data_IF_161622997597
#
_entry.id   IF_161622997597
#
_cell.length_a   1.000
_cell.length_b   1.000
_cell.length_c   1.000
_cell.angle_alpha   90.00
_cell.angle_beta   90.00
_cell.angle_gamma   90.00
#
_symmetry.space_group_name_H-M   'P 1'
#
loop_
_entity.id
_entity.type
_entity.pdbx_description
1 polymer ?
#
# COMPACT_ATOMS: atom_id res chain seq x y z
N UNK A 1 15.03 1.87 17.34
CA UNK A 1 15.69 2.11 18.68
C UNK A 1 16.94 0.96 17.77
N UNK A 2 16.56 -0.33 17.54
CA UNK A 2 17.86 -1.09 16.56
C UNK A 2 18.54 -0.59 15.73
N UNK A 3 18.00 0.25 14.76
CA UNK A 3 18.56 0.91 13.84
C UNK A 3 19.11 2.03 14.21
N UNK A 4 18.99 2.78 15.11
CA UNK A 4 19.44 3.82 15.75
C UNK A 4 20.79 3.57 16.13
N UNK A 5 20.95 2.40 16.72
CA UNK A 5 22.04 1.47 17.84
C UNK A 5 23.02 1.18 16.47
N UNK A 6 22.56 0.89 15.36
CA UNK A 6 23.10 -0.16 14.66
C UNK A 6 24.22 1.87 14.00
N UNK A 7 23.31 2.49 13.54
CA UNK A 7 23.93 3.51 13.01
C UNK A 7 25.38 4.53 13.79
N UNK A 8 25.05 4.29 15.39
CA UNK A 8 25.93 4.70 16.12
C UNK A 8 27.30 4.07 16.15
N UNK A 9 26.65 2.83 16.32
CA UNK A 9 27.93 1.61 15.95
C UNK A 9 28.88 1.99 15.03
N UNK A 10 28.00 1.97 13.74
CA UNK A 10 28.39 2.23 11.94
C UNK A 10 29.54 3.28 12.52
N UNK A 11 29.32 4.25 12.69
CA UNK A 11 29.55 5.55 12.85
C UNK A 11 30.61 5.76 13.85
N UNK A 12 31.15 4.61 15.03
CA UNK A 12 31.91 4.84 15.98
C UNK A 12 33.11 3.98 15.42
N UNK A 13 32.88 2.86 14.45
CA UNK A 13 34.10 2.85 13.59
C UNK A 13 34.65 2.98 12.41
N UNK A 14 33.71 4.06 11.70
CA UNK A 14 34.30 4.90 10.74
C UNK A 14 35.43 5.89 11.13
N UNK A 15 35.50 6.29 12.83
CA UNK A 15 36.23 7.83 12.78
C UNK A 15 35.81 8.87 12.29
N UNK A 16 34.61 9.09 11.67
CA UNK A 16 35.00 10.35 10.68
C UNK A 16 34.00 11.04 11.19
N UNK A 17 32.55 10.35 12.23
CA UNK A 17 31.32 10.94 12.32
C UNK A 17 31.23 12.13 13.73
N UNK A 18 31.23 13.63 12.93
CA UNK A 18 31.04 14.37 14.47
C UNK A 18 30.09 13.91 15.83
N UNK A 19 30.83 13.51 16.60
CA UNK A 19 29.96 13.71 18.24
C UNK A 19 28.70 13.98 18.21
N UNK A 20 28.68 15.43 17.14
CA UNK A 20 27.62 16.51 17.96
C UNK A 20 26.61 15.67 17.17
N UNK A 21 26.51 14.81 15.80
CA UNK A 21 25.82 14.45 14.84
C UNK A 21 24.86 13.11 15.70
N UNK A 22 25.59 12.57 15.94
CA UNK A 22 25.29 11.45 16.96
C UNK A 22 24.61 11.72 17.83
N UNK A 23 25.21 13.01 19.00
CA UNK A 23 23.92 13.21 19.74
C UNK A 23 22.85 13.98 19.80
N UNK A 24 23.16 14.53 18.38
CA UNK A 24 21.74 15.24 17.90
C UNK A 24 20.57 14.31 17.36
N UNK A 25 20.91 12.73 17.07
CA UNK A 25 20.32 12.36 16.57
C UNK A 25 19.34 10.89 17.95
N UNK A 26 20.06 10.55 19.13
CA UNK A 26 20.32 10.48 20.19
C UNK A 26 18.60 11.03 20.76
N UNK A 27 19.13 12.95 20.87
CA UNK A 27 18.32 13.53 21.74
C UNK A 27 16.56 13.68 20.65
N UNK A 28 16.73 13.70 19.61
CA UNK A 28 16.18 13.29 18.81
C UNK A 28 15.29 12.08 19.10
N UNK A 29 15.55 11.26 19.42
CA UNK A 29 14.73 9.92 19.51
C UNK A 29 14.25 9.46 20.90
N UNK A 30 15.14 10.19 22.20
CA UNK A 30 14.28 10.22 23.17
C UNK A 30 13.32 11.16 23.25
N UNK A 31 13.29 12.23 22.58
CA UNK A 31 12.32 13.44 22.58
C UNK A 31 11.43 12.58 21.93
N UNK A 32 11.11 12.14 20.85
CA UNK A 32 9.79 11.38 20.34
C UNK A 32 9.27 10.03 21.03
N UNK A 33 10.51 9.64 21.64
CA UNK A 33 9.89 8.08 22.74
C UNK A 33 9.22 8.58 24.01
N UNK A 34 9.70 10.33 24.72
CA UNK A 34 8.94 10.61 25.54
C UNK A 34 6.81 11.36 24.97
N UNK A 35 7.64 11.94 23.61
CA UNK A 35 6.14 12.51 23.22
C UNK A 35 5.36 11.14 23.22
N UNK A 36 5.97 10.16 22.72
CA UNK A 36 4.70 8.84 21.99
C UNK A 36 4.61 8.14 23.82
N UNK A 37 4.92 8.19 24.47
CA UNK A 37 4.73 7.57 25.77
C UNK A 37 3.84 8.70 26.70
N UNK A 38 4.24 9.92 26.26
CA UNK A 38 3.32 11.20 27.01
C UNK A 38 1.76 11.12 26.29
N UNK A 39 1.93 11.23 25.41
CA UNK A 39 0.67 10.85 24.52
C UNK A 39 -0.09 9.54 25.21
N UNK A 40 0.52 8.71 24.52
CA UNK A 40 -0.47 7.33 25.45
C UNK A 40 -0.81 7.63 26.72
N UNK A 41 0.20 7.77 27.32
CA UNK A 41 -0.22 8.52 28.85
C UNK A 41 -1.53 8.84 29.25
N UNK A 42 -1.63 10.06 28.30
CA UNK A 42 -2.57 10.67 28.35
C UNK A 42 -3.78 10.41 27.85
N UNK A 43 -3.69 9.54 26.71
CA UNK A 43 -4.51 8.69 26.22
C UNK A 43 -5.33 7.73 27.27
N UNK A 44 -4.52 6.85 28.28
CA UNK A 44 -5.29 6.41 29.09
C UNK A 44 -5.27 6.99 30.24
N UNK A 45 -4.71 8.21 30.50
CA UNK A 45 -5.99 8.77 31.75
C UNK A 45 -7.12 9.39 31.46
N UNK A 46 -7.48 9.25 30.38
CA UNK A 46 -8.89 9.38 29.94
C UNK A 46 -9.85 8.64 30.05
N UNK A 47 -10.83 8.23 30.84
CA UNK A 47 -11.76 7.10 30.78
C UNK A 47 -11.72 6.90 28.76
N UNK A 48 -11.77 5.52 28.36
CA UNK A 48 -11.87 5.70 27.45
C UNK A 48 -13.21 5.88 26.82
N UNK A 49 -13.73 7.39 25.89
CA UNK A 49 -14.94 7.95 25.89
C UNK A 49 -14.97 6.73 25.15
N UNK A 50 -16.59 6.07 25.36
CA UNK A 50 -17.46 5.18 25.04
C UNK A 50 -17.80 5.95 23.52
N UNK A 51 -17.09 5.40 22.56
CA UNK A 51 -17.01 5.67 21.07
C UNK A 51 -18.05 7.35 21.02
N UNK A 52 -17.83 8.41 21.19
CA UNK A 52 -18.46 9.33 20.66
C UNK A 52 -17.73 9.53 19.36
N UNK A 53 -17.00 8.92 18.49
CA UNK A 53 -16.65 9.37 17.32
C UNK A 53 -17.17 10.73 17.09
N UNK A 54 -16.57 11.96 16.86
CA UNK A 54 -17.04 13.30 16.63
C UNK A 54 -16.86 12.63 14.60
N UNK A 55 -18.33 12.25 14.60
CA UNK A 55 -17.81 12.22 12.91
C UNK A 55 -17.90 13.39 12.41
N UNK A 56 -16.84 13.13 12.05
CA UNK A 56 -16.43 14.76 10.77
C UNK A 56 -17.43 14.71 9.98
N UNK A 57 -18.23 15.64 10.19
CA UNK A 57 -19.58 15.61 9.29
C UNK A 57 -19.24 16.42 8.14
N UNK A 58 -18.69 15.03 7.26
CA UNK A 58 -18.66 15.68 5.82
C UNK A 58 -20.05 15.24 4.83
N UNK A 59 -20.48 16.25 5.98
CA UNK A 59 -22.31 16.20 4.94
C UNK A 59 -22.53 16.39 3.75
N UNK A 60 -21.52 17.07 2.91
CA UNK A 60 -21.17 17.34 1.63
C UNK A 60 -21.18 16.25 0.65
N UNK A 61 -20.70 15.17 1.00
CA UNK A 61 -20.63 13.55 0.36
C UNK A 61 -21.71 12.74 0.33
N UNK A 62 -22.51 13.12 1.51
CA UNK A 62 -23.41 11.87 2.50
C UNK A 62 -24.60 12.44 1.76
N UNK A 63 -24.96 13.09 1.05
CA UNK A 63 -26.19 13.72 0.48
C UNK A 63 -26.25 13.23 -1.22
N UNK A 64 -25.33 12.61 -1.71
CA UNK A 64 -25.00 12.09 -2.34
C UNK A 64 -25.19 10.43 -2.82
N UNK A 65 -26.20 10.02 -3.50
CA UNK A 65 -26.37 8.42 -3.41
C UNK A 65 -24.72 7.78 -3.79
N UNK A 66 -24.48 7.64 -2.52
CA UNK A 66 -22.32 6.78 -2.51
C UNK A 66 -22.22 5.90 -3.41
N UNK A 67 -21.73 5.71 -4.57
CA UNK A 67 -21.89 4.23 -4.95
C UNK A 67 -20.89 3.89 -4.44
N UNK A 68 -21.09 2.33 -4.12
CA UNK A 68 -20.45 1.36 -3.32
C UNK A 68 -18.94 1.50 -3.26
N UNK A 69 -18.52 1.68 -4.56
CA UNK A 69 -16.80 2.03 -4.97
C UNK A 69 -16.06 3.19 -3.83
N UNK A 70 -16.76 3.99 -3.44
CA UNK A 70 -16.19 5.27 -2.54
C UNK A 70 -16.62 4.79 -0.96
N UNK A 71 -17.40 3.48 -0.49
CA UNK A 71 -17.65 2.91 0.61
C UNK A 71 -16.26 2.90 0.92
N UNK A 72 -14.91 1.95 0.55
CA UNK A 72 -14.13 1.45 1.18
C UNK A 72 -13.15 2.77 1.38
N UNK A 73 -13.11 3.67 0.66
CA UNK A 73 -11.50 5.14 0.82
C UNK A 73 -12.46 6.13 1.69
N UNK A 74 -13.87 5.97 2.13
CA UNK A 74 -14.35 6.44 3.43
C UNK A 74 -14.23 6.04 4.41
N UNK A 75 -14.25 4.63 4.14
CA UNK A 75 -14.05 3.79 5.61
C UNK A 75 -12.54 4.09 5.98
N UNK A 76 -11.72 4.09 5.30
CA UNK A 76 -10.13 3.89 5.60
C UNK A 76 -9.52 5.17 6.02
N UNK A 77 -9.99 6.77 5.53
CA UNK A 77 -10.03 7.76 6.19
C UNK A 77 -10.93 7.82 7.42
N UNK A 78 -11.83 7.00 7.57
CA UNK A 78 -12.47 7.48 9.33
C UNK A 78 -12.12 6.93 10.17
N UNK A 79 -11.59 5.24 9.69
CA UNK A 79 -11.39 4.26 10.67
C UNK A 79 -9.90 4.36 10.80
N UNK A 80 -8.79 4.26 10.19
CA UNK A 80 -7.80 4.13 9.58
C UNK A 80 -6.65 5.23 9.11
N UNK A 81 -7.09 6.73 9.17
CA UNK A 81 -6.43 7.78 8.82
C UNK A 81 -4.86 7.60 8.52
N UNK A 82 -4.21 7.34 9.88
CA UNK A 82 -2.91 7.08 9.63
C UNK A 82 -2.23 6.19 8.84
N UNK A 83 -3.03 5.00 8.93
CA UNK A 83 -2.33 3.79 7.92
C UNK A 83 -2.34 4.34 6.19
N UNK A 84 -3.43 4.88 5.98
CA UNK A 84 -3.70 5.25 4.57
C UNK A 84 -2.47 6.21 4.25
N UNK A 85 -2.51 7.68 4.99
CA UNK A 85 -1.41 8.43 5.37
C UNK A 85 -0.51 8.04 4.68
N UNK A 86 0.21 6.77 5.85
CA UNK A 86 1.79 6.31 6.11
C UNK A 86 1.88 5.51 4.64
N UNK A 87 1.42 4.91 4.60
CA UNK A 87 1.10 4.25 3.26
C UNK A 87 1.52 4.56 2.05
N UNK A 88 0.73 6.12 1.52
CA UNK A 88 1.03 6.70 0.55
C UNK A 88 2.18 7.45 0.88
N UNK A 89 2.30 8.31 1.73
CA UNK A 89 3.63 8.82 1.91
C UNK A 89 4.84 7.79 1.29
N UNK A 90 4.60 6.82 2.00
CA UNK A 90 6.08 5.90 1.81
C UNK A 90 5.97 5.12 0.39
N UNK A 91 4.74 5.11 -0.10
CA UNK A 91 4.64 4.75 -1.70
C UNK A 91 5.29 5.73 -2.72
N UNK A 92 4.84 7.35 -2.28
CA UNK A 92 5.46 8.24 -3.34
C UNK A 92 6.56 8.38 -3.14
N UNK A 93 7.44 8.87 -1.79
CA UNK A 93 8.75 8.92 -1.32
C UNK A 93 9.39 7.91 -2.46
N UNK A 94 9.01 6.70 -1.89
CA UNK A 94 9.67 5.17 -2.92
C UNK A 94 10.00 5.76 -4.15
N UNK A 95 8.79 5.75 -4.93
CA UNK A 95 8.52 5.89 -6.45
C UNK A 95 9.70 7.22 -6.99
N UNK A 96 9.44 8.20 -6.20
CA UNK A 96 10.13 9.57 -6.76
C UNK A 96 11.64 9.33 -6.51
N UNK A 97 11.92 8.82 -5.58
CA UNK A 97 13.78 8.14 -5.36
C UNK A 97 14.26 6.71 -6.51
N UNK A 98 13.26 6.42 -6.67
CA UNK A 98 13.22 4.91 -7.80
C UNK A 98 13.24 6.15 -9.14
N UNK A 99 12.20 7.03 -9.59
CA UNK A 99 12.32 7.45 -10.90
C UNK A 99 13.34 8.63 -10.78
N UNK A 100 13.89 9.16 -9.83
CA UNK A 100 15.34 10.11 -10.11
C UNK A 100 16.41 9.18 -10.20
N UNK A 101 16.55 8.26 -9.27
CA UNK A 101 17.48 7.88 -9.72
C UNK A 101 17.69 7.30 -11.52
N UNK A 102 16.26 6.63 -11.53
CA UNK A 102 16.36 6.16 -13.03
C UNK A 102 16.67 7.09 -13.89
N UNK A 103 16.30 8.54 -14.08
CA UNK A 103 16.80 9.23 -14.67
C UNK A 103 18.11 9.87 -14.86
N UNK A 104 18.50 9.89 -13.66
CA UNK A 104 19.86 10.53 -13.63
C UNK A 104 21.37 8.98 -13.72
N UNK A 105 20.75 8.40 -13.65
CA UNK A 105 21.66 6.83 -13.76
C UNK A 105 21.48 5.78 -15.26
N UNK A 106 20.67 6.21 -15.89
CA UNK A 106 20.50 5.10 -17.19
C UNK A 106 20.01 3.95 -17.11
N UNK A 107 19.32 3.91 -15.95
CA UNK A 107 19.02 2.35 -15.50
C UNK A 107 18.00 1.42 -16.61
N UNK A 108 17.64 0.19 -16.62
CA UNK A 108 16.88 -0.37 -17.47
C UNK A 108 15.38 0.20 -16.91
N UNK A 109 14.79 0.05 -17.81
CA UNK A 109 12.93 -0.17 -17.54
C UNK A 109 12.59 -0.94 -16.49
N UNK A 110 13.24 -2.36 -15.97
CA UNK A 110 13.19 -3.28 -15.10
C UNK A 110 13.38 -2.63 -13.72
N UNK A 111 14.24 -1.88 -13.35
CA UNK A 111 14.16 -0.85 -12.23
C UNK A 111 13.01 -0.42 -11.84
N UNK A 112 12.15 0.62 -13.05
CA UNK A 112 10.69 1.55 -12.81
C UNK A 112 9.50 -0.11 -12.45
N UNK A 113 9.78 -0.84 -13.17
CA UNK A 113 8.81 -2.46 -12.62
C UNK A 113 8.71 -2.54 -11.14
N UNK A 114 10.48 -3.05 -10.70
CA UNK A 114 10.48 -3.09 -9.49
C UNK A 114 10.32 -2.24 -8.63
N UNK A 115 10.52 -0.94 -8.87
CA UNK A 115 9.61 0.47 -7.70
C UNK A 115 8.30 0.25 -7.37
N UNK A 116 7.84 -0.35 -8.56
CA UNK A 116 5.93 -0.26 -9.11
C UNK A 116 5.23 -1.06 -7.78
N UNK A 117 6.87 -2.55 -8.45
CA UNK A 117 6.14 -3.55 -7.15
C UNK A 117 6.28 -3.34 -5.75
N UNK A 118 7.54 -2.70 -4.73
CA UNK A 118 7.84 -1.70 -4.13
C UNK A 118 6.51 -1.55 -3.50
N UNK A 119 6.27 -0.35 -4.22
CA UNK A 119 4.63 0.47 -3.94
C UNK A 119 3.68 -0.76 -3.95
N UNK A 120 3.88 -1.18 -4.79
CA UNK A 120 2.12 -2.29 -4.48
C UNK A 120 2.39 -2.82 -3.04
N UNK A 121 3.42 -3.51 -3.11
CA UNK A 121 3.97 -4.43 -1.65
C UNK A 121 3.54 -2.97 -0.12
N UNK A 122 4.06 -1.92 -0.65
CA UNK A 122 3.54 -1.11 0.82
C UNK A 122 2.09 -0.45 1.00
N UNK A 123 1.20 -1.19 -0.14
CA UNK A 123 -0.10 -0.83 -0.40
C UNK A 123 -0.63 -2.62 0.40
N UNK A 124 0.13 -3.29 0.82
CA UNK A 124 -0.64 -4.83 1.19
C UNK A 124 -1.50 -4.44 2.47
N UNK A 125 -0.91 -3.56 3.63
CA UNK A 125 -2.08 -2.76 4.47
C UNK A 125 -3.38 -2.34 4.28
N UNK A 126 -3.24 -1.92 3.41
CA UNK A 126 -4.64 -1.23 2.80
C UNK A 126 -5.29 -2.95 2.21
N UNK A 127 -4.73 -3.30 1.73
CA UNK A 127 -5.50 -4.71 0.57
C UNK A 127 -6.05 -5.46 1.62
N UNK A 128 -5.07 -5.60 2.73
CA UNK A 128 -5.86 -6.74 4.06
C UNK A 128 -6.71 -5.73 5.00
N UNK A 129 -6.98 -4.33 4.83
CA UNK A 129 -8.13 -3.52 5.59
C UNK A 129 -9.33 -3.94 4.26
N UNK A 130 -9.04 -3.44 3.54
CA UNK A 130 -10.07 -3.82 2.21
C UNK A 130 -10.51 -5.51 2.33
N UNK A 131 -10.31 -6.53 2.50
CA UNK A 131 -10.63 -7.66 2.34
C UNK A 131 -11.26 -7.74 3.53
N UNK A 132 -11.05 -7.28 4.89
CA UNK A 132 -11.59 -7.52 6.10
C UNK A 132 -12.94 -6.86 6.23
N UNK A 133 -12.88 -5.30 5.69
CA UNK A 133 -14.12 -4.81 5.67
C UNK A 133 -14.86 -5.31 4.61
N UNK A 134 -14.34 -5.81 3.46
CA UNK A 134 -15.47 -6.75 2.61
C UNK A 134 -16.37 -7.46 3.33
N UNK A 135 -15.70 -8.63 4.73
CA UNK A 135 -15.80 -9.56 4.67
C UNK A 135 -16.92 -9.41 5.90
N UNK A 136 -16.10 -8.28 7.19
CA UNK A 136 -17.01 -7.83 8.33
C UNK A 136 -18.38 -7.23 8.07
N UNK A 137 -18.18 -5.93 6.94
CA UNK A 137 -19.26 -4.80 6.98
C UNK A 137 -19.70 -5.18 5.82
N UNK A 138 -19.34 -5.78 4.82
CA UNK A 138 -20.08 -6.31 3.37
C UNK A 138 -20.43 -7.76 2.69
N UNK A 139 -20.58 -8.02 4.10
CA UNK A 139 -20.71 -9.35 4.02
C UNK A 139 -22.14 -9.90 2.87
N UNK A 140 -23.36 -9.21 3.39
CA UNK A 140 -24.67 -9.08 2.35
C UNK A 140 -24.07 -9.25 1.25
N UNK A 141 -23.24 -7.89 0.63
CA UNK A 141 -23.24 -7.78 -0.47
C UNK A 141 -22.44 -8.44 -1.66
N UNK A 142 -21.57 -9.62 -0.53
CA UNK A 142 -20.84 -10.73 -1.07
C UNK A 142 -21.43 -11.38 -1.97
N UNK A 143 -22.81 -11.69 -1.29
CA UNK A 143 -23.80 -12.72 -1.56
C UNK A 143 -24.54 -12.40 -2.26
N UNK A 144 -24.99 -10.97 -3.09
CA UNK A 144 -25.88 -11.32 -3.70
C UNK A 144 -25.03 -11.57 -5.26
N UNK A 145 -26.36 -11.78 -6.09
CA UNK A 145 -25.95 -12.24 -7.51
C UNK A 145 -25.71 -10.72 -8.26
N UNK A 146 -24.23 -10.68 -8.67
CA UNK A 146 -24.28 -9.65 -9.14
C UNK A 146 -23.22 -9.92 -9.92
N UNK A 147 -23.56 -9.37 -11.52
CA UNK A 147 -22.50 -10.12 -12.95
C UNK A 147 -20.71 -9.55 -12.52
N UNK A 148 -20.13 -10.81 -13.11
CA UNK A 148 -19.08 -11.04 -12.80
C UNK A 148 -18.11 -9.69 -13.20
N UNK A 149 -18.37 -9.48 -14.45
CA UNK A 149 -17.90 -7.51 -14.79
C UNK A 149 -18.20 -6.49 -13.90
N UNK A 150 -19.31 -6.89 -13.46
CA UNK A 150 -19.80 -5.48 -12.29
C UNK A 150 -19.17 -5.34 -11.70
N UNK A 151 -18.78 -6.48 -11.06
CA UNK A 151 -17.97 -7.11 -9.27
C UNK A 151 -16.28 -6.71 -9.74
N UNK A 152 -15.77 -7.15 -11.14
CA UNK A 152 -14.77 -6.78 -11.52
C UNK A 152 -14.54 -5.46 -11.00
N UNK A 153 -14.89 -4.62 -12.12
CA UNK A 153 -14.95 -3.12 -12.39
C UNK A 153 -15.21 -2.28 -11.18
N UNK A 154 -16.38 -2.95 -9.97
CA UNK A 154 -16.30 -1.97 -8.90
C UNK A 154 -14.97 -2.44 -8.18
N UNK A 155 -14.31 -3.78 -7.91
CA UNK A 155 -12.61 -3.20 -7.41
C UNK A 155 -11.79 -2.33 -8.34
N UNK A 156 -11.80 -2.49 -9.66
CA UNK A 156 -11.07 -1.63 -10.02
C UNK A 156 -10.92 -0.41 -9.76
N UNK A 157 -12.44 0.55 -9.92
CA UNK A 157 -13.14 1.93 -9.47
C UNK A 157 -11.82 1.52 -8.23
N UNK A 158 -12.28 0.61 -7.28
CA UNK A 158 -11.44 1.15 -6.04
C UNK A 158 -10.06 1.56 -6.10
N UNK A 159 -9.46 0.20 -6.90
CA UNK A 159 -8.19 0.13 -6.87
C UNK A 159 -7.22 1.59 -7.39
N UNK A 160 -8.35 1.95 -8.71
CA UNK A 160 -7.80 3.33 -9.59
C UNK A 160 -8.13 4.51 -8.08
N UNK A 161 -8.83 4.39 -7.47
CA UNK A 161 -9.34 5.60 -6.35
C UNK A 161 -7.99 5.49 -5.15
N UNK A 162 -7.71 4.18 -4.94
CA UNK A 162 -6.74 4.66 -3.80
C UNK A 162 -5.32 4.64 -4.60
N UNK A 163 -4.82 4.00 -5.76
CA UNK A 163 -3.69 4.54 -6.50
C UNK A 163 -3.33 5.80 -7.44
N UNK A 164 -4.44 6.42 -7.23
CA UNK A 164 -4.73 7.74 -8.05
C UNK A 164 -2.87 8.67 -7.67
N UNK A 165 -3.11 8.65 -6.39
CA UNK A 165 -1.65 9.60 -6.00
C UNK A 165 -0.47 8.78 -6.48
N UNK A 166 -0.36 7.55 -6.32
CA UNK A 166 1.08 6.90 -7.01
C UNK A 166 0.48 7.08 -8.59
N UNK A 167 -0.10 6.94 -9.41
CA UNK A 167 -0.25 7.27 -11.13
C UNK A 167 -0.10 8.42 -11.26
N UNK A 168 -0.27 10.19 -10.31
CA UNK A 168 -0.21 10.99 -10.53
C UNK A 168 1.03 11.21 -10.69
N UNK A 169 2.11 10.34 -9.75
CA UNK A 169 3.49 10.42 -9.88
C UNK A 169 4.33 9.90 -11.29
N UNK A 170 3.38 8.82 -11.26
CA UNK A 170 4.10 8.18 -12.68
C UNK A 170 3.82 8.48 -13.96
N UNK A 171 2.60 9.62 -14.07
CA UNK A 171 2.46 10.45 -15.24
C UNK A 171 3.26 11.51 -15.57
N UNK A 172 3.28 12.62 -14.14
CA UNK A 172 4.18 13.62 -14.00
C UNK A 172 5.70 13.19 -14.04
N UNK A 173 6.13 12.07 -14.02
CA UNK A 173 7.49 11.88 -14.13
C UNK A 173 8.11 11.32 -15.61
N UNK A 174 6.55 11.07 -16.44
CA UNK A 174 6.66 10.18 -17.80
C UNK A 174 6.77 11.51 -18.87
N UNK A 175 8.58 11.49 -19.20
CA UNK A 175 8.70 11.76 -20.54
C UNK A 175 8.74 10.31 -21.49
N UNK A 176 8.03 9.51 -21.26
CA UNK A 176 8.39 8.19 -21.01
C UNK A 176 7.40 7.57 -22.77
N UNK A 177 7.84 6.91 -23.59
CA UNK A 177 6.91 6.30 -24.61
C UNK A 177 5.57 5.77 -24.32
N UNK A 178 4.65 6.34 -24.62
CA UNK A 178 2.90 5.66 -24.18
C UNK A 178 2.81 4.28 -24.17
N UNK A 179 3.88 3.43 -24.83
CA UNK A 179 3.41 1.99 -24.45
C UNK A 179 3.87 1.77 -23.21
N UNK A 180 5.52 2.50 -22.59
CA UNK A 180 6.06 2.11 -21.57
C UNK A 180 5.04 2.58 -20.11
N UNK A 181 4.49 3.84 -20.32
CA UNK A 181 3.59 4.60 -19.74
C UNK A 181 2.06 3.13 -19.17
N UNK A 182 1.71 2.54 -20.17
CA UNK A 182 0.58 2.20 -20.02
C UNK A 182 1.21 0.64 -19.68
N UNK A 183 2.22 0.31 -19.59
CA UNK A 183 2.76 -1.39 -19.01
C UNK A 183 2.92 -0.79 -17.56
N UNK A 184 3.63 0.23 -17.11
CA UNK A 184 3.65 1.12 -15.65
C UNK A 184 2.32 0.44 -14.98
N UNK A 185 1.79 1.09 -15.24
CA UNK A 185 0.19 1.33 -15.21
C UNK A 185 -0.42 0.09 -14.93
N UNK A 186 -0.56 -0.95 -16.17
CA UNK A 186 -1.12 -1.99 -15.96
C UNK A 186 0.09 -2.92 -14.57
N UNK A 187 0.94 -3.13 -14.38
CA UNK A 187 1.82 -3.72 -13.54
C UNK A 187 0.91 -2.99 -12.52
N UNK A 188 1.24 -1.70 -12.33
CA UNK A 188 0.47 -1.09 -10.91
C UNK A 188 -0.65 -1.68 -10.09
N UNK A 189 -2.09 -1.65 -11.59
CA UNK A 189 -2.62 -2.24 -11.35
C UNK A 189 -2.96 -3.84 -11.11
N UNK A 190 -2.43 -4.45 -11.73
CA UNK A 190 -2.00 -6.03 -11.87
C UNK A 190 -1.44 -6.35 -10.52
N UNK A 191 -0.43 -5.62 -9.90
CA UNK A 191 -0.12 -6.28 -8.61
C UNK A 191 -0.72 -5.83 -7.29
N UNK A 192 -1.30 -4.73 -7.38
CA UNK A 192 -2.14 -4.40 -6.18
C UNK A 192 -3.48 -5.44 -6.48
N UNK A 193 -3.98 -5.67 -7.93
CA UNK A 193 -5.26 -6.40 -7.67
C UNK A 193 -4.64 -8.25 -6.86
N UNK A 194 -3.29 -8.65 -7.86
CA UNK A 194 -3.13 -9.73 -7.17
C UNK A 194 -2.61 -9.72 -5.62
N UNK A 195 -2.25 -8.80 -5.26
CA UNK A 195 -1.90 -8.83 -3.67
C UNK A 195 -3.61 -8.97 -3.03
N UNK A 196 -4.41 -8.37 -3.43
CA UNK A 196 -5.73 -8.23 -2.93
C UNK A 196 -6.49 -9.65 -2.75
N UNK A 197 -5.88 -10.20 -4.04
CA UNK A 197 -5.98 -11.44 -4.49
C UNK A 197 -5.80 -12.53 -3.23
N UNK A 198 -4.45 -12.91 -3.38
CA UNK A 198 -3.60 -13.23 -2.09
C UNK A 198 -4.38 -13.33 -0.74
N UNK A 199 -4.61 -12.16 -0.56
CA UNK A 199 -5.00 -11.98 0.86
C UNK A 199 -6.30 -12.69 0.88
N UNK A 200 -7.11 -12.79 0.28
CA UNK A 200 -8.69 -13.96 0.19
C UNK A 200 -8.50 -15.39 -0.23
N UNK A 201 -7.08 -16.06 -0.93
CA UNK A 201 -7.42 -17.05 -1.31
C UNK A 201 -6.30 -17.68 -0.18
N UNK A 202 -5.52 -16.90 1.14
CA UNK A 202 -5.23 -17.37 2.26
C UNK A 202 -6.12 -17.48 3.14
N UNK A 203 -5.71 -18.70 3.35
CA UNK A 203 -7.09 -19.05 5.01
C UNK A 203 -6.62 -18.51 6.13
N UNK A 204 -5.00 -19.09 6.51
CA UNK A 204 -4.43 -18.65 7.59
C UNK A 204 -3.88 -17.70 7.65
N UNK A 205 -4.02 -16.90 8.58
CA UNK A 205 -3.47 -15.58 8.70
C UNK A 205 -2.30 -15.76 9.13
N UNK A 206 -1.44 -16.93 9.99
CA UNK A 206 -0.18 -17.22 10.35
C UNK A 206 0.69 -17.46 9.51
N UNK A 207 0.09 -17.61 7.81
CA UNK A 207 1.10 -17.98 7.05
C UNK A 207 0.96 -16.86 5.72
N UNK A 208 0.08 -15.82 5.87
CA UNK A 208 0.16 -14.67 5.16
C UNK A 208 0.73 -13.86 5.02
N UNK A 209 2.36 -13.27 6.18
CA UNK A 209 3.36 -12.58 6.00
C UNK A 209 4.52 -13.62 5.18
N UNK A 210 4.52 -14.89 5.11
CA UNK A 210 5.14 -15.91 4.74
C UNK A 210 5.44 -15.55 3.40
N UNK A 211 3.81 -15.99 2.71
CA UNK A 211 3.40 -16.22 1.62
C UNK A 211 3.84 -14.62 0.82
N UNK A 212 3.56 -13.55 1.51
CA UNK A 212 3.47 -12.46 0.80
C UNK A 212 5.06 -12.02 0.62
N UNK A 213 6.09 -12.64 1.50
CA UNK A 213 7.51 -12.53 1.58
C UNK A 213 7.85 -13.04 0.35
N UNK A 214 7.61 -14.79 -0.28
CA UNK A 214 8.26 -15.57 -0.78
C UNK A 214 7.19 -14.67 -2.13
N UNK A 215 6.56 -14.21 -2.16
CA UNK A 215 5.60 -13.21 -3.31
C UNK A 215 6.60 -12.28 -4.12
N UNK A 216 6.87 -11.85 -2.94
CA UNK A 216 7.75 -10.14 -3.09
C UNK A 216 9.17 -10.56 -3.72
N UNK A 217 10.01 -11.81 -3.47
CA UNK A 217 10.97 -11.79 -3.39
C UNK A 217 11.34 -13.05 -4.73
N UNK A 218 10.12 -13.60 -5.08
CA UNK A 218 9.39 -14.52 -6.24
C UNK A 218 9.73 -13.14 -7.50
N UNK A 219 8.69 -12.25 -6.96
CA UNK A 219 8.56 -11.33 -8.55
C UNK A 219 9.87 -10.38 -8.56
N UNK A 220 10.92 -10.02 -7.59
CA UNK A 220 11.55 -9.17 -7.47
C UNK A 220 12.77 -10.02 -8.74
N UNK A 221 12.85 -11.63 -8.58
CA UNK A 221 13.44 -12.02 -8.90
C UNK A 221 13.23 -12.26 -10.69
N UNK A 222 11.99 -12.48 -10.75
CA UNK A 222 10.82 -12.45 -12.73
C UNK A 222 11.56 -11.10 -13.19
N UNK A 223 11.16 -10.07 -12.26
CA UNK A 223 11.73 -8.79 -12.94
C UNK A 223 13.54 -8.75 -13.32
N UNK A 224 13.82 -9.01 -12.72
CA UNK A 224 15.43 -9.10 -12.48
C UNK A 224 15.99 -10.04 -13.60
N UNK A 225 15.51 -10.93 -13.81
CA UNK A 225 15.48 -12.07 -15.21
C UNK A 225 15.02 -11.48 -16.71
N UNK A 226 14.30 -10.29 -16.39
CA UNK A 226 14.11 -9.25 -17.35
C UNK A 226 12.58 -10.38 -18.27
N UNK A 227 11.94 -10.62 -17.49
CA UNK A 227 10.65 -11.46 -17.49
C UNK A 227 9.95 -10.42 -18.45
N UNK A 228 9.00 -10.70 -19.15
CA UNK A 228 8.20 -9.26 -20.46
C UNK A 228 7.57 -8.70 -19.18
N UNK A 229 6.95 -7.82 -18.96
CA UNK A 229 5.74 -6.85 -18.57
C UNK A 229 4.41 -7.63 -18.74
N UNK A 230 4.04 -7.51 -19.61
CA UNK A 230 2.71 -8.84 -20.31
C UNK A 230 2.95 -10.22 -19.22
N UNK A 231 3.71 -10.79 -19.01
CA UNK A 231 3.80 -12.20 -18.33
C UNK A 231 3.51 -12.11 -16.84
N UNK A 232 4.29 -10.93 -15.93
CA UNK A 232 4.14 -9.73 -15.37
C UNK A 232 2.85 -9.79 -14.82
N UNK A 233 2.14 -8.93 -15.49
CA UNK A 233 0.80 -8.64 -15.43
C UNK A 233 -0.42 -9.74 -15.00
N UNK A 234 -0.11 -11.14 -16.37
CA UNK A 234 -1.19 -12.08 -16.06
C UNK A 234 -0.99 -12.58 -15.10
N UNK A 235 0.75 -13.44 -14.46
CA UNK A 235 0.77 -14.25 -13.10
C UNK A 235 0.18 -12.81 -11.98
N UNK A 236 0.36 -11.74 -12.21
CA UNK A 236 -0.70 -11.34 -11.11
C UNK A 236 -1.85 -11.10 -10.87
N UNK A 237 -2.72 -10.97 -11.73
CA UNK A 237 -4.00 -10.41 -12.37
C UNK A 237 -5.03 -11.87 -12.63
N UNK A 238 -4.42 -12.72 -12.71
CA UNK A 238 -5.17 -14.05 -12.63
C UNK A 238 -5.87 -14.67 -11.33
N UNK A 239 -4.75 -14.59 -10.67
CA UNK A 239 -5.44 -15.07 -9.24
C UNK A 239 -6.72 -13.99 -8.62
N UNK A 240 -6.51 -12.86 -9.25
CA UNK A 240 -7.28 -11.79 -9.14
C UNK A 240 -9.03 -11.90 -9.74
N UNK A 241 -8.71 -12.58 -11.01
CA UNK A 241 -9.72 -13.38 -12.31
C UNK A 241 -10.49 -14.51 -11.22
N UNK A 242 -9.67 -15.51 -10.90
CA UNK A 242 -10.06 -16.48 -10.26
C UNK A 242 -11.24 -16.36 -9.23
N UNK A 243 -10.86 -15.21 -8.65
CA UNK A 243 -11.26 -14.88 -6.88
C UNK A 243 -13.14 -14.79 -7.53
N UNK A 244 -13.41 -14.55 -8.64
CA UNK A 244 -14.72 -13.66 -9.00
C UNK A 244 -15.60 -14.79 -9.90
N UNK A 245 -14.72 -16.01 -10.23
CA UNK A 245 -15.28 -17.18 -10.65
C UNK A 245 -16.85 -17.16 -10.52
N UNK A 246 -17.60 -17.43 -9.43
CA UNK A 246 -18.74 -17.56 -8.70
C UNK A 246 -19.53 -16.17 -9.04
N UNK A 247 -21.33 -16.40 -9.53
CA UNK A 247 -21.71 -15.30 -9.04
C UNK A 247 -21.80 -15.17 -7.45
N UNK A 248 -21.49 -15.98 -6.71
CA UNK A 248 -22.27 -15.96 -5.21
C UNK A 248 -20.39 -16.16 -4.81
N UNK A 249 -19.93 -15.12 -3.85
CA UNK A 249 -18.47 -15.43 -3.58
C UNK A 249 -18.95 -15.76 -2.27
N UNK A 250 -18.29 -17.37 -1.76
CA UNK A 250 -17.77 -17.45 -0.77
C UNK A 250 -16.21 -17.11 -0.34
#
# INVERSE_FOLDING_TARGET
MIYSLFLTYQGLITENVNIVIIFSIWLVLILLFIGSTTYQFHLLKKPLPEYKFKKVKFRWFIQSKITRVFWFPIHLLQERPLLFIGSKFTSLLLLNIFFSSYLAGGYDERWLFFSITCSAYLNTMIWSEKASFEQKKLSYFLNMPLDIKSKIFNHHLVFLMILIPEFLIILYQSNYNVLSLFSLIAIALASNAGLYALFNLIIDENNFSRVIFFTFFLFFFLILFGIPAVVLILICYLPFMYLFKSPYQI
#
